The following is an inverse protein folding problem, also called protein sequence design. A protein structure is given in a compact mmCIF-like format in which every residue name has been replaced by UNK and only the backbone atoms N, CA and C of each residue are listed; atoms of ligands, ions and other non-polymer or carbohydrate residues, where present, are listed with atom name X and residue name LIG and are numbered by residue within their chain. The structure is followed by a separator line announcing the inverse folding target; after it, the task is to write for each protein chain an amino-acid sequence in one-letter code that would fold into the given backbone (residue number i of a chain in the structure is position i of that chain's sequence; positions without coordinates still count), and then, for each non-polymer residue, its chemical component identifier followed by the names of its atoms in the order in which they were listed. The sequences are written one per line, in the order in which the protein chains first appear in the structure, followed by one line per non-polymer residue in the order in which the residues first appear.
data_IF_047826261767
#
_entry.id   IF_047826261767
#
_cell.length_a   1.000
_cell.length_b   1.000
_cell.length_c   1.000
_cell.angle_alpha   90.00
_cell.angle_beta   90.00
_cell.angle_gamma   90.00
#
_symmetry.space_group_name_H-M   'P 1'
#
loop_
_entity.id
_entity.type
_entity.pdbx_description
1 polymer ?
#
# COMPACT_ATOMS: atom_id res chain seq x y z
N UNK A 1 3.41 9.45 -20.71
CA UNK A 1 3.49 8.52 -20.08
C UNK A 1 4.25 8.96 -18.40
N UNK A 2 3.15 9.17 -17.45
CA UNK A 2 3.42 9.68 -16.09
C UNK A 2 4.79 9.05 -15.33
N UNK A 3 5.72 9.97 -16.04
CA UNK A 3 7.16 8.97 -15.53
C UNK A 3 7.47 8.61 -14.02
N UNK A 4 6.74 9.15 -13.40
CA UNK A 4 6.51 9.22 -12.14
C UNK A 4 5.34 8.44 -10.95
N UNK A 5 5.82 7.79 -10.18
CA UNK A 5 4.28 7.08 -9.50
C UNK A 5 4.59 7.81 -8.16
N UNK A 6 3.55 8.64 -7.68
CA UNK A 6 3.39 9.45 -6.61
C UNK A 6 2.77 8.16 -5.45
N UNK A 7 3.23 8.53 -4.24
CA UNK A 7 2.66 7.63 -2.61
C UNK A 7 1.54 8.24 -2.44
N UNK A 8 1.29 9.48 -2.61
CA UNK A 8 -0.01 10.57 -2.18
C UNK A 8 -1.19 9.79 -3.09
N UNK A 9 -0.63 9.51 -4.60
CA UNK A 9 -1.80 9.00 -5.63
C UNK A 9 -2.35 7.44 -5.11
N UNK A 10 -1.16 7.07 -4.91
CA UNK A 10 -1.73 5.46 -4.12
C UNK A 10 -2.36 5.59 -3.15
N UNK A 11 -2.04 6.33 -2.32
CA UNK A 11 -3.31 6.93 -1.12
C UNK A 11 -4.64 7.56 -1.74
N UNK A 12 -4.44 8.28 -2.13
CA UNK A 12 -5.65 8.70 -2.59
C UNK A 12 -6.87 7.67 -3.39
N UNK A 13 -5.94 6.31 -4.29
CA UNK A 13 -6.72 5.47 -5.07
C UNK A 13 -7.73 4.56 -3.52
N UNK A 14 -6.47 4.27 -2.50
CA UNK A 14 -7.11 3.16 -1.33
C UNK A 14 -7.71 4.37 -0.58
N UNK A 15 -8.05 5.53 -0.38
CA UNK A 15 -8.73 6.65 0.75
C UNK A 15 -9.89 6.57 -0.23
N UNK A 16 -10.19 6.51 -1.12
CA UNK A 16 -11.67 6.89 -2.36
C UNK A 16 -12.02 4.71 -2.77
N UNK A 17 -11.59 4.30 -2.13
CA UNK A 17 -12.07 2.79 -2.09
C UNK A 17 -12.44 2.58 -0.66
N UNK A 18 -12.36 3.71 0.39
CA UNK A 18 -12.73 3.39 1.53
C UNK A 18 -12.30 3.08 2.51
N UNK A 19 -10.64 2.40 2.35
CA UNK A 19 -9.78 2.41 3.25
C UNK A 19 -9.48 3.26 3.94
N UNK A 20 -9.19 2.89 5.44
CA UNK A 20 -8.27 3.86 6.45
C UNK A 20 -6.36 3.49 6.26
N UNK A 21 -5.75 4.99 6.10
CA UNK A 21 -4.43 4.53 6.66
C UNK A 21 -4.01 4.33 7.99
N UNK A 22 -3.22 3.05 8.25
CA UNK A 22 -2.91 3.36 9.34
C UNK A 22 -1.95 4.71 9.64
N UNK A 23 -2.55 5.38 11.20
CA UNK A 23 -1.82 6.00 11.62
C UNK A 23 -1.62 5.84 13.14
N UNK A 24 -0.42 6.13 13.78
CA UNK A 24 0.21 6.55 15.10
C UNK A 24 -0.41 7.38 15.70
N UNK A 25 -1.67 6.78 16.59
CA UNK A 25 -1.73 7.47 18.25
C UNK A 25 -1.11 7.10 19.21
N UNK A 26 -0.26 8.52 20.24
CA UNK A 26 0.68 7.92 20.84
C UNK A 26 0.16 7.69 22.17
N UNK A 27 -1.36 7.19 22.62
CA UNK A 27 -2.02 7.15 23.65
C UNK A 27 -2.12 5.30 23.27
N UNK A 28 -2.60 5.15 22.16
CA UNK A 28 -3.36 3.43 21.41
C UNK A 28 -2.46 3.10 20.63
N UNK A 29 -0.96 3.38 20.29
CA UNK A 29 -0.41 2.76 19.09
C UNK A 29 -1.07 2.89 17.53
N UNK A 30 -0.20 1.95 17.16
CA UNK A 30 -0.47 1.97 15.42
C UNK A 30 -2.07 1.44 15.22
N UNK A 31 -2.76 2.58 14.71
CA UNK A 31 -4.46 1.82 14.45
C UNK A 31 -4.12 0.97 13.15
N UNK A 32 -4.77 0.17 12.64
CA UNK A 32 -4.84 -1.02 12.04
C UNK A 32 -5.04 -0.49 10.36
N UNK A 33 -4.60 -0.69 9.27
CA UNK A 33 -4.55 0.38 7.95
C UNK A 33 -3.44 -0.15 7.21
N UNK A 34 -3.69 0.73 5.60
CA UNK A 34 -2.50 0.74 4.79
C UNK A 34 -1.78 1.55 4.76
N UNK A 35 -0.40 1.78 4.64
CA UNK A 35 0.36 2.63 4.65
C UNK A 35 1.50 2.24 3.85
N UNK A 36 1.10 3.47 2.34
CA UNK A 36 2.40 3.65 0.95
C UNK A 36 3.73 4.80 1.78
N UNK A 37 4.05 4.05 1.12
CA UNK A 37 5.78 4.23 1.62
C UNK A 37 6.29 4.39 -0.23
N UNK A 38 7.10 5.34 -0.37
CA UNK A 38 7.72 5.79 -1.57
C UNK A 38 9.13 4.82 -1.47
N UNK A 39 9.00 4.03 -2.63
CA UNK A 39 10.29 3.35 -2.67
C UNK A 39 11.18 3.68 -3.67
N UNK A 40 10.48 4.47 -4.74
CA UNK A 40 11.36 5.11 -6.11
C UNK A 40 10.36 6.26 -6.93
N UNK A 41 11.37 6.79 -7.66
CA UNK A 41 11.09 7.38 -8.63
C UNK A 41 9.48 6.27 -9.29
N UNK A 42 9.68 5.02 -9.66
CA UNK A 42 8.63 4.50 -10.47
C UNK A 42 7.87 3.33 -9.35
N UNK A 43 8.36 3.79 -8.36
CA UNK A 43 7.89 2.42 -7.20
C UNK A 43 7.57 3.32 -6.01
N UNK A 44 6.23 2.55 -5.09
CA UNK A 44 5.61 2.55 -4.44
C UNK A 44 4.80 1.16 -3.50
N UNK A 45 5.40 1.02 -2.33
CA UNK A 45 5.22 -0.21 -1.67
C UNK A 45 4.01 -0.02 -0.61
N UNK A 46 3.29 -0.47 -0.85
CA UNK A 46 1.88 -0.39 0.32
C UNK A 46 2.03 -2.23 1.48
N UNK A 47 2.00 -1.46 2.73
CA UNK A 47 1.88 -2.38 3.56
C UNK A 47 0.56 -2.22 3.99
N UNK A 48 0.02 -3.32 5.11
CA UNK A 48 -0.87 -3.60 6.03
C UNK A 48 -0.26 -3.18 7.30
N UNK A 49 -0.79 -1.95 8.45
CA UNK A 49 0.08 -2.66 9.61
C UNK A 49 -1.73 -3.25 10.54
N UNK A 50 -1.09 -3.63 11.63
CA UNK A 50 -2.05 -4.41 12.26
C UNK A 50 -2.94 -5.65 11.84
N UNK A 51 -3.71 -6.41 12.36
CA UNK A 51 -4.06 -7.65 12.11
C UNK A 51 -4.76 -7.46 11.01
N UNK A 52 -5.03 -9.51 10.18
CA UNK A 52 -5.10 -9.27 8.75
C UNK A 52 -4.34 -9.04 7.50
N UNK A 53 -3.43 -8.76 7.79
CA UNK A 53 -2.54 -8.22 7.19
C UNK A 53 -2.72 -9.26 5.66
N UNK A 54 -2.76 -10.35 5.45
CA UNK A 54 -3.39 -10.93 4.16
C UNK A 54 -3.91 -10.77 3.46
N UNK A 55 -5.47 -10.38 3.81
CA UNK A 55 -6.66 -10.25 3.75
C UNK A 55 -6.89 -8.75 3.38
N UNK A 56 -6.00 -7.88 3.87
CA UNK A 56 -5.80 -6.50 3.68
C UNK A 56 -4.70 -6.26 2.23
N UNK A 57 -3.76 -6.77 2.38
CA UNK A 57 -3.50 -6.65 0.80
C UNK A 57 -3.92 -7.16 -0.08
N UNK A 58 -4.61 -8.39 -0.12
CA UNK A 58 -5.35 -8.71 -1.12
C UNK A 58 -6.36 -7.58 -1.76
N UNK A 59 -7.67 -7.61 -0.63
CA UNK A 59 -8.36 -6.11 -0.95
C UNK A 59 -7.56 -4.81 -1.58
N UNK A 60 -6.40 -4.19 -1.12
CA UNK A 60 -5.54 -3.60 -1.38
C UNK A 60 -5.13 -3.58 -2.66
N UNK A 61 -4.86 -4.99 -3.18
CA UNK A 61 -4.15 -5.25 -4.85
C UNK A 61 -5.78 -5.38 -5.73
N UNK A 62 -6.86 -5.87 -5.62
CA UNK A 62 -8.24 -5.74 -6.09
C UNK A 62 -8.22 -3.79 -6.60
N UNK A 63 -8.59 -3.32 -5.60
CA UNK A 63 -8.63 -2.09 -5.48
C UNK A 63 -7.53 -0.76 -6.15
N UNK A 64 -6.44 -1.36 -6.04
CA UNK A 64 -5.12 -1.06 -7.32
C UNK A 64 -5.07 -0.79 -8.34
N UNK A 65 -5.18 -2.49 -8.19
CA UNK A 65 -5.58 -3.06 -9.81
C UNK A 65 -6.75 -2.42 -10.85
N UNK A 66 -7.95 -2.61 -10.38
CA UNK A 66 -8.56 -1.36 -10.88
C UNK A 66 -8.84 -0.33 -11.04
N UNK A 67 -7.95 0.46 -9.74
CA UNK A 67 -7.60 1.80 -10.83
C UNK A 67 -6.58 1.57 -11.42
N UNK A 68 -5.73 0.84 -12.18
CA UNK A 68 -5.11 0.59 -13.13
C UNK A 68 -3.49 0.60 -12.53
N UNK A 69 -3.24 0.39 -11.75
CA UNK A 69 -1.75 0.21 -11.25
C UNK A 69 -1.40 -1.12 -11.06
N UNK A 70 -0.01 -1.56 -12.03
CA UNK A 70 0.45 -2.52 -11.58
C UNK A 70 0.85 -3.00 -10.19
N UNK A 71 0.38 -4.41 -9.84
CA UNK A 71 0.70 -4.56 -8.57
C UNK A 71 1.73 -5.81 -8.35
N UNK A 72 1.88 -5.84 -7.53
CA UNK A 72 2.76 -7.05 -7.36
C UNK A 72 2.50 -7.95 -5.48
N UNK A 73 2.27 -8.70 -5.15
CA UNK A 73 2.69 -8.84 -3.96
C UNK A 73 3.88 -9.44 -3.62
N UNK A 74 4.32 -8.96 -2.60
CA UNK A 74 6.31 -9.15 -2.57
C UNK A 74 6.27 -9.65 -0.78
N UNK A 75 7.31 -10.43 -0.52
CA UNK A 75 8.17 -10.26 0.54
C UNK A 75 9.18 -9.24 0.59
N UNK A 76 9.28 -8.91 2.18
CA UNK A 76 10.57 -8.22 1.96
C UNK A 76 11.89 -8.81 1.72
N UNK A 77 12.93 -8.79 1.74
CA UNK A 77 14.47 -9.55 2.25
C UNK A 77 14.61 -10.14 3.19
N UNK A 78 15.39 -10.99 3.56
CA UNK A 78 15.55 -11.46 4.71
C UNK A 78 14.23 -11.80 5.44
N UNK A 79 13.01 -12.38 4.79
CA UNK A 79 11.85 -12.80 5.15
C UNK A 79 11.14 -11.69 6.30
N UNK A 80 10.88 -10.29 5.48
CA UNK A 80 10.52 -9.02 6.75
C UNK A 80 9.29 -9.12 6.32
N UNK A 81 8.58 -8.05 6.20
CA UNK A 81 7.00 -7.61 6.23
C UNK A 81 6.54 -7.87 5.00
N UNK A 82 5.22 -8.24 4.58
CA UNK A 82 4.82 -8.79 3.42
C UNK A 82 4.35 -7.34 2.71
N UNK A 83 4.39 -7.51 1.53
CA UNK A 83 4.18 -5.52 0.76
C UNK A 83 3.67 -5.59 -0.51
N UNK A 84 2.88 -5.05 -1.27
CA UNK A 84 2.78 -4.33 -2.64
C UNK A 84 3.40 -4.06 -2.97
N UNK A 85 3.67 -4.27 -4.26
CA UNK A 85 4.75 -2.92 -5.08
C UNK A 85 3.98 -2.60 -5.93
N UNK A 86 3.81 -1.56 -6.03
CA UNK A 86 2.82 -0.96 -6.84
C UNK A 86 3.60 0.12 -8.15
N UNK A 87 3.80 -0.21 -9.33
CA UNK A 87 3.85 0.13 -10.51
C UNK A 87 3.08 0.59 -11.53
N UNK A 88 3.37 1.85 -12.40
CA UNK A 88 2.50 1.73 -13.94
C UNK A 88 3.01 1.36 -15.02
N UNK A 89 2.51 0.67 -15.40
CA UNK A 89 2.60 0.21 -17.10
C UNK A 89 3.49 1.08 -17.76
#
# INVERSE_FOLDING_TARGET
MPRVIRARDVNAALASGGYEPSEYDPDYGWDPGYRAVQAGRRQVNVFHDGPGETTGLEQYTAELRAAGYHVVADQMPGGGRRRLHITRP
#
